data_IF_215089306918
#
_entry.id   IF_215089306918
#
_cell.length_a   1.000
_cell.length_b   1.000
_cell.length_c   1.000
_cell.angle_alpha   90.00
_cell.angle_beta   90.00
_cell.angle_gamma   90.00
#
_symmetry.space_group_name_H-M   'P 1'
#
loop_
_entity.id
_entity.type
_entity.pdbx_description
1 polymer ?
#
# COMPACT_ATOMS: atom_id res chain seq x y z
N UNK A 1 13.00 5.50 -14.55
CA UNK A 1 13.12 6.85 -15.22
C UNK A 1 11.41 7.11 -15.39
N UNK A 2 11.14 6.34 -16.38
CA UNK A 2 9.46 6.78 -16.90
C UNK A 2 8.44 6.52 -15.68
N UNK A 3 8.30 5.49 -15.59
CA UNK A 3 7.89 4.95 -14.06
C UNK A 3 7.82 5.96 -13.26
N UNK A 4 9.04 6.57 -12.78
CA UNK A 4 9.14 7.50 -11.44
C UNK A 4 8.28 8.70 -12.43
N UNK A 5 8.80 9.43 -13.56
CA UNK A 5 8.11 10.49 -13.90
C UNK A 5 6.89 10.48 -14.11
N UNK A 6 6.10 9.04 -14.80
CA UNK A 6 4.74 9.46 -14.40
C UNK A 6 3.68 9.27 -13.46
N UNK A 7 4.59 8.78 -11.94
CA UNK A 7 3.95 8.78 -11.10
C UNK A 7 3.98 10.21 -10.29
N UNK A 8 5.46 10.79 -10.67
CA UNK A 8 5.49 12.65 -10.19
C UNK A 8 4.43 13.24 -10.53
N UNK A 9 4.23 12.72 -12.05
CA UNK A 9 3.42 14.20 -12.76
C UNK A 9 1.49 13.38 -12.82
N UNK A 10 1.58 12.21 -12.14
CA UNK A 10 0.12 11.67 -11.78
C UNK A 10 -0.71 12.44 -10.44
N UNK A 11 0.63 12.89 -9.51
CA UNK A 11 0.45 12.86 -8.34
C UNK A 11 0.53 14.20 -8.15
N UNK A 12 1.69 15.02 -8.96
CA UNK A 12 1.51 16.91 -9.18
C UNK A 12 0.25 17.03 -9.66
N UNK A 13 -0.91 16.55 -10.79
CA UNK A 13 -1.95 16.67 -10.92
C UNK A 13 -2.91 16.76 -10.27
N UNK A 14 -2.89 15.35 -9.52
CA UNK A 14 -4.19 15.44 -8.50
C UNK A 14 -4.20 16.22 -7.48
N UNK A 15 -2.66 16.94 -7.08
CA UNK A 15 -2.94 18.12 -5.97
C UNK A 15 -4.19 19.53 -6.56
N UNK A 16 -3.62 19.71 -7.90
CA UNK A 16 -4.07 20.52 -9.02
C UNK A 16 -5.74 19.98 -8.75
N UNK A 17 -6.24 19.34 -9.40
CA UNK A 17 -7.46 19.02 -10.10
C UNK A 17 -8.07 18.85 -8.90
N UNK A 18 -9.31 18.99 -9.22
CA UNK A 18 -10.27 19.10 -7.93
C UNK A 18 -10.92 17.55 -8.41
N UNK A 19 -10.19 16.94 -7.87
CA UNK A 19 -10.20 15.36 -7.80
C UNK A 19 -11.11 15.31 -6.18
N UNK A 20 -12.17 14.40 -5.69
CA UNK A 20 -12.79 13.69 -4.46
C UNK A 20 -11.66 12.74 -3.91
N UNK A 21 -10.50 12.57 -4.57
CA UNK A 21 -9.62 11.86 -3.83
C UNK A 21 -8.43 10.96 -4.42
N UNK A 22 -7.73 10.36 -4.22
CA UNK A 22 -6.78 9.84 -5.16
C UNK A 22 -6.02 8.71 -4.07
N UNK A 23 -5.98 7.41 -4.36
CA UNK A 23 -5.37 6.10 -4.12
C UNK A 23 -4.50 6.20 -4.47
N UNK A 24 -2.85 5.70 -3.71
CA UNK A 24 -1.94 5.80 -4.35
C UNK A 24 -1.21 4.37 -3.31
N UNK A 25 -1.14 2.84 -3.42
CA UNK A 25 -0.72 2.17 -3.40
C UNK A 25 0.83 1.77 -3.50
N UNK A 26 1.57 1.68 -2.80
CA UNK A 26 3.35 1.46 -2.62
C UNK A 26 3.26 0.12 -1.20
N UNK A 27 4.42 -0.37 -1.55
CA UNK A 27 5.10 -1.64 -0.99
C UNK A 27 6.52 -0.70 0.30
N UNK A 28 5.93 -0.69 1.49
CA UNK A 28 7.11 0.24 2.33
C UNK A 28 7.57 -1.02 2.97
N UNK A 29 8.75 -1.13 2.96
CA UNK A 29 9.44 -1.60 3.76
C UNK A 29 9.92 -0.69 5.09
N UNK A 30 9.39 -0.83 6.04
CA UNK A 30 9.82 -0.13 7.06
C UNK A 30 11.12 -0.21 7.39
N UNK A 31 11.65 -1.03 7.67
CA UNK A 31 13.44 -1.09 8.06
C UNK A 31 14.32 -0.24 7.05
N UNK A 32 13.69 0.16 5.87
CA UNK A 32 14.49 0.42 4.72
C UNK A 32 14.65 2.02 4.98
N UNK A 33 15.47 2.85 5.06
CA UNK A 33 15.11 4.24 5.19
C UNK A 33 15.02 4.71 4.08
N UNK A 34 15.61 4.04 2.96
CA UNK A 34 15.06 4.42 1.25
C UNK A 34 13.76 4.74 1.24
N UNK A 35 12.75 3.62 1.72
CA UNK A 35 11.57 3.84 1.23
C UNK A 35 11.14 4.61 1.92
N UNK A 36 11.34 4.98 3.47
CA UNK A 36 10.82 6.10 4.65
C UNK A 36 10.60 7.69 3.39
N UNK A 37 11.66 7.77 2.85
CA UNK A 37 12.31 8.18 2.25
C UNK A 37 11.33 8.67 0.53
N UNK A 38 11.22 8.32 0.71
CA UNK A 38 10.12 7.67 -1.33
C UNK A 38 8.57 8.26 -0.68
N UNK A 39 8.56 7.62 0.35
CA UNK A 39 7.08 8.02 0.25
C UNK A 39 7.11 9.45 1.18
N UNK A 40 8.17 9.65 1.90
CA UNK A 40 7.86 11.50 2.29
C UNK A 40 7.46 12.14 0.85
N UNK A 41 8.66 12.31 0.30
CA UNK A 41 8.73 12.67 -1.49
C UNK A 41 7.00 12.55 -1.99
N UNK A 42 6.67 11.08 -2.19
CA UNK A 42 5.17 11.13 -2.48
C UNK A 42 4.31 11.82 -2.08
N UNK A 43 4.21 12.36 -0.43
CA UNK A 43 3.38 12.98 -0.10
C UNK A 43 3.30 14.32 -0.18
N UNK A 44 4.95 14.55 -0.08
CA UNK A 44 4.99 16.10 -0.05
C UNK A 44 4.45 17.69 -0.76
N UNK A 45 3.97 16.93 -1.99
CA UNK A 45 3.26 18.18 -2.66
C UNK A 45 1.83 17.73 -2.52
N UNK A 46 1.10 16.65 -1.28
CA UNK A 46 0.10 16.86 -0.64
C UNK A 46 0.10 17.99 0.56
N UNK A 47 0.89 17.53 1.58
CA UNK A 47 1.26 18.84 2.51
C UNK A 47 1.82 20.09 2.17
N UNK A 48 2.36 20.26 1.19
CA UNK A 48 2.72 21.73 0.75
C UNK A 48 1.67 22.32 0.35
N UNK A 49 0.49 21.48 -0.47
CA UNK A 49 -1.09 22.57 -0.92
C UNK A 49 -2.01 22.61 0.18
N UNK A 50 -1.64 21.95 1.47
CA UNK A 50 -2.37 21.61 2.87
C UNK A 50 -3.29 20.40 2.71
N UNK A 51 -3.54 19.65 1.70
CA UNK A 51 -4.37 18.66 1.77
C UNK A 51 -4.02 17.64 2.52
N UNK A 52 -5.15 16.74 3.33
CA UNK A 52 -4.68 15.16 4.18
C UNK A 52 -4.62 14.29 3.35
N UNK A 53 -3.38 13.78 4.04
CA UNK A 53 -3.03 12.40 3.36
C UNK A 53 -3.57 11.58 4.77
N UNK A 54 -3.66 10.22 4.65
CA UNK A 54 -4.26 9.78 5.56
C UNK A 54 -3.22 7.79 5.15
N UNK A 55 -2.98 7.12 6.16
CA UNK A 55 -2.15 5.99 5.75
C UNK A 55 -3.31 4.73 5.87
N UNK A 56 -3.16 3.79 4.84
CA UNK A 56 -3.68 2.61 5.42
C UNK A 56 -2.61 1.72 5.39
N UNK A 57 -2.47 0.87 5.97
CA UNK A 57 -1.82 -0.44 6.39
C UNK A 57 -2.46 -1.57 5.65
N UNK A 58 -2.40 -2.78 4.61
CA UNK A 58 -3.10 -3.80 4.65
C UNK A 58 -2.33 -5.05 5.27
N UNK A 59 -2.93 -5.45 6.42
CA UNK A 59 -1.90 -6.49 7.21
C UNK A 59 -3.04 -7.77 6.83
N UNK A 60 -2.04 -8.41 6.78
CA UNK A 60 -2.18 -9.87 6.23
C UNK A 60 -1.36 -10.87 7.00
N UNK A 61 -1.78 -12.33 7.29
CA UNK A 61 -0.45 -13.48 7.86
C UNK A 61 0.15 -13.38 6.44
N UNK A 62 1.47 -14.18 7.02
CA UNK A 62 2.06 -14.72 5.60
C UNK A 62 1.81 -16.01 5.18
N UNK A 63 1.44 -16.60 5.76
CA UNK A 63 0.11 -17.93 5.12
C UNK A 63 -0.43 -17.43 4.59
N UNK A 64 -1.77 -16.67 4.33
CA UNK A 64 -2.57 -16.21 3.98
C UNK A 64 -1.86 -15.39 2.63
N UNK A 65 -0.73 -14.56 2.71
CA UNK A 65 -0.29 -13.72 1.78
C UNK A 65 0.65 -14.69 0.73
N UNK A 66 0.97 -15.92 0.98
CA UNK A 66 1.62 -16.80 0.07
C UNK A 66 0.69 -18.02 -0.41
N UNK A 67 -0.58 -18.50 0.07
CA UNK A 67 -1.65 -18.93 -0.26
C UNK A 67 -2.76 -18.02 -1.39
N UNK A 68 -2.01 -17.02 -1.54
CA UNK A 68 -2.98 -16.32 -2.76
C UNK A 68 -2.14 -16.16 -3.69
N UNK A 69 -0.98 -16.90 -3.90
CA UNK A 69 0.16 -16.85 -5.13
C UNK A 69 -0.37 -17.58 -6.04
N UNK A 70 -0.37 -17.78 -7.54
CA UNK A 70 -1.27 -18.30 -7.93
C UNK A 70 -2.57 -18.69 -8.03
N UNK A 71 -3.31 -18.00 -7.61
CA UNK A 71 -4.68 -17.44 -7.48
C UNK A 71 -5.48 -17.24 -9.01
N UNK A 72 -6.23 -17.87 -9.68
CA UNK A 72 -6.54 -17.51 -11.02
C UNK A 72 -6.78 -15.19 -10.99
N UNK A 73 -7.37 -15.07 -9.87
CA UNK A 73 -7.05 -13.26 -9.45
C UNK A 73 -5.44 -12.80 -10.01
N UNK A 74 -4.58 -13.24 -9.67
CA UNK A 74 -3.33 -12.79 -9.15
C UNK A 74 -2.66 -13.38 -10.44
N UNK A 75 -2.76 -14.30 -10.32
CA UNK A 75 -2.30 -14.66 -12.31
C UNK A 75 -2.90 -13.57 -13.51
N UNK A 76 -3.93 -13.20 -13.32
CA UNK A 76 -4.48 -12.21 -14.44
C UNK A 76 -4.40 -10.95 -14.35
N UNK A 77 -3.85 -10.40 -12.95
CA UNK A 77 -3.56 -8.98 -12.84
C UNK A 77 -2.38 -8.64 -12.87
N UNK A 78 -1.29 -9.85 -12.45
CA UNK A 78 0.07 -9.44 -12.35
C UNK A 78 0.58 -10.20 -13.34
N UNK A 79 1.28 -10.16 -14.50
CA UNK A 79 1.60 -11.07 -15.50
C UNK A 79 3.21 -11.68 -14.74
N UNK A 80 4.40 -10.63 -13.96
CA UNK A 80 4.84 -11.21 -13.34
C UNK A 80 5.03 -12.51 -12.09
N UNK A 81 3.50 -12.87 -12.50
CA UNK A 81 3.43 -13.86 -11.18
C UNK A 81 2.49 -15.17 -11.46
N UNK A 82 2.49 -15.12 -13.13
CA UNK A 82 2.47 -16.81 -13.61
C UNK A 82 3.12 -17.23 -13.41
N UNK A 83 4.54 -17.04 -12.46
CA UNK A 83 5.22 -18.51 -11.88
C UNK A 83 5.05 -18.24 -10.36
N UNK A 84 4.22 -19.43 -9.85
CA UNK A 84 3.89 -19.47 -8.66
C UNK A 84 4.69 -19.79 -7.77
N UNK A 85 5.79 -20.51 -8.58
CA UNK A 85 6.76 -21.08 -7.58
C UNK A 85 8.43 -20.05 -7.41
N UNK A 86 8.04 -19.32 -8.20
CA UNK A 86 8.96 -18.11 -8.19
C UNK A 86 8.29 -16.90 -7.45
N UNK A 87 7.13 -17.02 -7.28
CA UNK A 87 6.36 -15.62 -6.58
C UNK A 87 6.49 -15.96 -4.99
N UNK A 88 5.98 -17.52 -4.37
CA UNK A 88 5.89 -17.95 -3.51
C UNK A 88 7.50 -17.45 -3.21
N UNK A 89 8.66 -17.79 -3.55
CA UNK A 89 10.00 -17.96 -3.21
C UNK A 89 10.33 -16.16 -2.65
N UNK A 90 9.78 -15.65 -3.89
CA UNK A 90 10.39 -14.34 -3.39
C UNK A 90 9.75 -13.35 -2.37
N UNK A 91 8.51 -13.94 -2.12
CA UNK A 91 7.67 -13.04 -1.24
C UNK A 91 8.23 -13.41 -0.08
N UNK A 92 8.42 -15.29 0.25
CA UNK A 92 9.07 -15.43 1.49
C UNK A 92 10.35 -15.09 1.22
N UNK A 93 11.72 -14.56 0.80
CA UNK A 93 13.13 -13.75 0.52
C UNK A 93 12.78 -12.33 1.25
N UNK A 94 11.37 -11.52 0.31
CA UNK A 94 11.14 -10.56 0.37
C UNK A 94 10.54 -10.08 2.43
N UNK A 95 9.65 -11.48 2.72
CA UNK A 95 9.31 -10.87 4.47
C UNK A 95 10.15 -11.39 5.47
N UNK A 96 11.47 -12.27 4.61
CA UNK A 96 12.83 -12.47 5.45
C UNK A 96 13.63 -11.39 5.62
N UNK A 97 13.63 -10.75 4.53
CA UNK A 97 14.73 -9.77 5.17
C UNK A 97 13.99 -8.28 5.59
N UNK A 98 12.94 -8.06 5.40
CA UNK A 98 12.23 -6.73 5.28
C UNK A 98 10.58 -6.62 6.56
N UNK A 99 10.74 -5.29 6.98
CA UNK A 99 9.44 -5.35 8.04
C UNK A 99 8.32 -4.69 7.09
N UNK A 100 7.19 -4.83 6.89
CA UNK A 100 6.29 -4.28 5.96
C UNK A 100 5.04 -4.00 6.94
N UNK A 101 4.89 -4.26 8.30
CA UNK A 101 3.40 -4.07 9.20
C UNK A 101 4.13 -3.07 10.49
N UNK A 102 3.55 -2.24 10.60
CA UNK A 102 3.57 -1.43 12.22
C UNK A 102 3.96 -1.86 12.95
N UNK A 103 2.86 -2.92 13.56
CA UNK A 103 2.43 -4.26 14.54
C UNK A 103 3.83 -4.58 14.96
N UNK A 104 4.21 -4.90 15.90
CA UNK A 104 5.70 -5.36 16.63
C UNK A 104 6.90 -4.69 16.30
N UNK A 105 6.55 -3.36 15.87
CA UNK A 105 7.73 -2.89 15.35
C UNK A 105 7.79 -1.09 15.95
N UNK A 106 9.11 -1.09 16.72
CA UNK A 106 9.16 -0.23 17.10
C UNK A 106 9.82 0.99 16.26
N UNK A 107 9.84 2.07 17.16
CA UNK A 107 11.05 3.49 15.72
C UNK A 107 9.97 3.78 14.87
N UNK A 108 8.93 3.26 13.99
CA UNK A 108 8.43 3.38 12.55
C UNK A 108 7.53 4.84 13.05
N UNK A 109 7.84 5.74 12.65
CA UNK A 109 7.22 7.15 12.45
C UNK A 109 6.09 7.14 11.31
N UNK A 110 4.78 6.84 10.89
CA UNK A 110 4.43 7.37 9.96
C UNK A 110 3.94 8.91 10.32
N UNK A 111 4.27 10.14 8.70
CA UNK A 111 4.14 11.30 8.87
C UNK A 111 2.56 11.68 9.06
N UNK A 112 1.32 10.84 8.76
CA UNK A 112 0.12 10.97 9.09
C UNK A 112 -0.64 10.34 9.57
N UNK A 113 -2.12 10.31 9.95
CA UNK A 113 -3.27 9.72 10.53
C UNK A 113 -2.88 8.07 9.74
N UNK A 114 -2.76 7.03 10.32
CA UNK A 114 -2.65 5.86 10.12
C UNK A 114 -3.52 4.85 10.48
N UNK A 115 -4.22 3.89 9.70
CA UNK A 115 -5.17 2.95 10.63
C UNK A 115 -4.50 1.78 9.81
N UNK A 116 -4.45 0.43 10.85
CA UNK A 116 -4.08 -0.82 9.88
C UNK A 116 -5.57 -1.56 9.93
N UNK A 117 -5.65 -2.01 8.69
CA UNK A 117 -6.76 -2.46 8.16
C UNK A 117 -6.40 -4.68 8.04
N UNK A 118 -7.09 -5.11 8.38
CA UNK A 118 -7.02 -6.68 8.79
C UNK A 118 -7.30 -7.20 6.80
N UNK A 119 -6.74 -7.43 6.07
CA UNK A 119 -6.81 -7.83 4.56
C UNK A 119 -6.97 -9.54 4.74
N UNK A 120 -6.62 -10.12 5.48
CA UNK A 120 -7.08 -11.23 5.75
C UNK A 120 -8.09 -12.49 4.74
N UNK A 121 -7.60 -13.59 4.90
CA UNK A 121 -8.47 -14.77 4.10
C UNK A 121 -10.08 -14.57 3.97
N UNK A 122 -10.99 -14.20 4.94
CA UNK A 122 -11.75 -13.84 5.90
C UNK A 122 -12.64 -12.89 5.06
N UNK A 123 -11.85 -12.19 4.42
CA UNK A 123 -12.26 -10.79 3.86
C UNK A 123 -12.59 -10.61 2.53
N UNK A 124 -13.04 -10.48 1.22
CA UNK A 124 -13.33 -9.54 0.16
C UNK A 124 -12.65 -8.12 -0.04
N UNK A 125 -12.32 -8.13 -0.90
CA UNK A 125 -11.60 -6.70 -1.52
C UNK A 125 -12.62 -5.65 -1.38
N UNK A 126 -13.89 -6.07 -1.52
CA UNK A 126 -15.37 -4.68 -1.19
C UNK A 126 -15.46 -4.67 0.73
N UNK A 127 -15.25 -5.56 1.19
CA UNK A 127 -15.55 -5.93 2.82
C UNK A 127 -14.43 -5.02 3.44
N UNK A 128 -12.98 -4.84 3.16
CA UNK A 128 -12.01 -4.90 3.04
C UNK A 128 -11.82 -2.86 2.79
N UNK A 129 -12.41 -2.68 1.85
CA UNK A 129 -12.89 -0.90 1.64
C UNK A 129 -14.55 -0.52 1.85
N UNK A 130 -14.65 -1.08 2.29
CA UNK A 130 -16.09 -0.80 3.05
C UNK A 130 -15.41 -0.29 4.20
N UNK A 131 -14.44 -1.27 4.98
CA UNK A 131 -13.82 -0.84 6.74
C UNK A 131 -12.78 0.23 6.28
N UNK A 132 -12.24 0.59 5.26
CA UNK A 132 -11.32 1.89 5.25
C UNK A 132 -12.19 2.60 5.27
N UNK A 133 -13.12 2.69 4.27
CA UNK A 133 -14.12 3.83 4.09
C UNK A 133 -14.66 4.55 5.86
N UNK A 134 -15.28 2.88 6.33
CA UNK A 134 -16.08 3.48 7.99
C UNK A 134 -14.54 4.25 8.95
N UNK A 135 -13.43 3.79 8.84
CA UNK A 135 -12.20 3.43 9.93
C UNK A 135 -12.06 5.34 9.23
N UNK A 136 -11.25 5.60 8.28
CA UNK A 136 -11.52 6.67 7.71
C UNK A 136 -12.33 8.01 7.84
N UNK A 137 -13.51 7.63 8.06
CA UNK A 137 -14.59 8.96 8.02
C UNK A 137 -15.04 9.07 6.74
N UNK A 138 -14.56 8.67 5.43
CA UNK A 138 -14.69 9.01 3.77
C UNK A 138 -16.59 9.11 3.86
N UNK A 139 -16.48 10.38 3.07
CA UNK A 139 -18.05 10.43 2.66
C UNK A 139 -18.35 9.68 1.60
N UNK A 140 -19.55 8.79 2.01
CA UNK A 140 -20.23 7.50 0.88
C UNK A 140 -20.85 9.00 0.22
N UNK A 141 -20.26 8.48 -0.94
CA UNK A 141 -21.62 9.10 -2.07
C UNK A 141 -22.25 8.28 -3.05
#
# INVERSE_FOLDING_TARGET
RLRDLVREQVLAEAVRADLPGLIFTFVWALDLPDDSREVARIVQPFHDACIPVDFVELEVDRATSLAREGTDVRVAHKRSKSDVAWAAAHNEELHGRHVFNTRGTSDVEIPGRHTVVDNGPERSAAQTAEQIIERLRLPRR
#
